data_IF_104636090471
#
_entry.id   IF_104636090471
#
_cell.length_a   1.000
_cell.length_b   1.000
_cell.length_c   1.000
_cell.angle_alpha   90.00
_cell.angle_beta   90.00
_cell.angle_gamma   90.00
#
_symmetry.space_group_name_H-M   'P 1'
#
loop_
_entity.id
_entity.type
_entity.pdbx_description
1 polymer ?
#
# COMPACT_ATOMS: atom_id res chain seq x y z
N UNK A 1 2.96 -11.00 8.44
CA UNK A 1 2.43 -9.86 7.63
C UNK A 1 3.03 -10.05 5.76
N UNK A 2 1.76 -9.69 5.71
CA UNK A 2 1.87 -10.02 3.85
C UNK A 2 2.96 -9.35 2.83
N UNK A 3 3.63 -10.07 1.91
CA UNK A 3 4.44 -9.39 1.35
C UNK A 3 3.57 -9.52 -0.40
N UNK A 4 3.48 -8.64 -0.52
CA UNK A 4 3.16 -8.09 -1.87
C UNK A 4 4.29 -7.80 -3.29
N UNK A 5 3.93 -8.55 -4.55
CA UNK A 5 4.38 -8.20 -6.01
C UNK A 5 3.40 -7.85 -6.77
N UNK A 6 3.56 -6.96 -7.50
CA UNK A 6 2.31 -6.25 -8.89
C UNK A 6 1.44 -6.42 -8.13
N UNK A 7 0.86 -5.91 -7.15
CA UNK A 7 -0.52 -6.28 -6.47
C UNK A 7 -1.16 -7.19 -5.66
N UNK A 8 -0.17 -8.32 -6.10
CA UNK A 8 -0.87 -9.52 -5.49
C UNK A 8 0.47 -9.79 -4.25
N UNK A 9 -0.21 -10.62 -3.67
CA UNK A 9 0.59 -11.86 -2.29
C UNK A 9 0.96 -12.16 -2.70
N UNK A 10 2.26 -12.60 -2.58
CA UNK A 10 3.27 -13.45 -2.70
C UNK A 10 4.25 -14.08 -1.51
N UNK A 11 3.76 -13.64 -0.64
CA UNK A 11 4.41 -14.17 0.42
C UNK A 11 4.07 -13.60 1.94
N UNK A 12 4.91 -14.00 2.82
CA UNK A 12 4.77 -13.67 4.11
C UNK A 12 6.56 -13.36 4.73
N UNK A 13 6.42 -12.45 5.27
CA UNK A 13 7.23 -11.76 6.29
C UNK A 13 7.24 -11.56 7.98
N UNK A 14 8.06 -12.00 8.52
CA UNK A 14 7.92 -12.33 10.08
C UNK A 14 9.65 -10.76 10.63
N UNK A 15 8.64 -9.98 11.80
CA UNK A 15 9.32 -9.04 12.35
C UNK A 15 8.99 -9.05 13.69
N UNK A 16 10.89 -9.19 14.15
CA UNK A 16 10.98 -9.50 15.18
C UNK A 16 11.98 -8.31 16.12
N UNK A 17 11.23 -7.85 16.73
CA UNK A 17 11.59 -6.39 17.40
C UNK A 17 12.90 -6.69 18.67
N UNK A 18 14.18 -6.37 18.76
CA UNK A 18 15.47 -6.91 19.35
C UNK A 18 15.73 -5.39 20.35
N UNK A 19 17.01 -6.08 21.03
CA UNK A 19 17.35 -4.28 21.76
C UNK A 19 18.50 -3.85 20.26
N UNK A 20 19.19 -4.83 19.97
CA UNK A 20 20.12 -3.79 19.06
C UNK A 20 19.32 -3.38 17.67
N UNK A 21 17.98 -3.54 17.12
CA UNK A 21 17.29 -3.90 16.46
C UNK A 21 16.23 -3.99 15.99
N UNK A 22 15.82 -4.46 14.10
CA UNK A 22 14.27 -5.61 14.23
C UNK A 22 15.19 -6.17 13.19
N UNK A 23 14.87 -7.86 13.32
CA UNK A 23 15.04 -8.50 12.56
C UNK A 23 13.72 -8.68 11.30
N UNK A 24 13.68 -8.78 10.02
CA UNK A 24 13.16 -9.18 9.41
C UNK A 24 13.42 -10.27 8.30
N UNK A 25 12.72 -11.89 8.05
CA UNK A 25 12.86 -12.62 7.80
C UNK A 25 11.51 -13.20 6.89
N UNK A 26 11.93 -12.84 5.31
CA UNK A 26 11.08 -13.59 4.11
C UNK A 26 10.79 -14.56 3.62
N UNK A 27 9.61 -15.25 2.68
CA UNK A 27 9.84 -15.98 2.03
C UNK A 27 8.68 -15.84 1.56
N UNK A 28 9.03 -15.39 0.37
CA UNK A 28 7.97 -15.63 -0.93
C UNK A 28 8.05 -15.98 -2.14
N UNK A 29 6.94 -16.92 -3.10
CA UNK A 29 7.11 -17.35 -4.16
C UNK A 29 6.79 -16.48 -5.19
N UNK A 30 7.59 -16.19 -5.77
CA UNK A 30 8.01 -15.37 -7.07
C UNK A 30 8.44 -16.22 -8.41
N UNK A 31 8.46 -16.35 -9.58
CA UNK A 31 8.80 -16.65 -10.48
C UNK A 31 9.52 -15.19 -11.30
N UNK A 32 10.39 -14.62 -11.72
CA UNK A 32 10.70 -13.72 -12.55
C UNK A 32 12.91 -14.31 -12.67
N UNK A 33 12.94 -13.38 -13.99
CA UNK A 33 14.70 -12.84 -14.10
C UNK A 33 14.86 -11.38 -13.27
N UNK A 34 14.14 -10.47 -12.60
CA UNK A 34 14.47 -9.59 -12.29
C UNK A 34 15.20 -9.55 -10.94
N UNK A 35 15.69 -8.97 -10.25
CA UNK A 35 16.12 -8.91 -9.41
C UNK A 35 15.62 -8.21 -8.47
N UNK A 36 14.62 -9.25 -7.44
CA UNK A 36 13.77 -8.23 -6.27
C UNK A 36 14.40 -7.81 -4.84
N UNK A 37 14.38 -7.11 -4.42
CA UNK A 37 14.68 -6.21 -3.21
C UNK A 37 12.94 -6.03 -2.55
N UNK A 38 13.26 -6.44 -1.09
CA UNK A 38 12.57 -6.29 -0.10
C UNK A 38 12.00 -4.74 0.47
N UNK A 39 11.11 -4.18 0.77
CA UNK A 39 10.71 -2.86 0.75
C UNK A 39 9.55 -2.52 1.98
N UNK A 40 9.88 -1.99 2.97
CA UNK A 40 8.81 -1.57 4.04
C UNK A 40 8.31 -0.60 4.14
N UNK A 41 6.92 -0.33 3.36
CA UNK A 41 6.68 0.90 3.72
C UNK A 41 5.74 1.44 5.21
N UNK A 42 5.24 2.54 4.93
CA UNK A 42 4.76 2.96 6.04
C UNK A 42 4.35 4.41 5.37
N UNK A 43 2.94 4.91 5.46
CA UNK A 43 2.57 5.96 5.27
C UNK A 43 3.13 7.45 5.93
N UNK A 44 3.63 8.33 5.23
CA UNK A 44 4.71 9.64 5.85
C UNK A 44 6.10 9.46 5.75
N UNK A 45 6.34 8.25 5.61
CA UNK A 45 7.79 7.54 5.84
C UNK A 45 8.16 7.36 4.43
N UNK A 46 9.73 7.68 3.64
CA UNK A 46 10.44 6.77 2.72
C UNK A 46 10.65 5.29 2.83
N UNK A 47 10.00 4.94 1.50
CA UNK A 47 10.42 3.25 1.78
C UNK A 47 11.26 2.89 2.25
N UNK A 48 11.17 1.70 3.44
CA UNK A 48 12.73 1.06 3.63
C UNK A 48 13.32 -0.06 3.25
N UNK A 49 14.15 0.24 2.34
CA UNK A 49 14.92 -0.88 1.73
C UNK A 49 15.75 -2.22 2.85
N UNK A 50 14.84 -3.14 3.03
CA UNK A 50 15.19 -3.97 3.75
C UNK A 50 16.45 -4.94 3.44
N UNK A 51 16.86 -5.84 1.97
CA UNK A 51 17.62 -6.76 1.39
C UNK A 51 17.13 -6.63 -0.16
N UNK A 52 18.29 -7.34 -0.79
CA UNK A 52 17.80 -8.09 -2.10
C UNK A 52 17.46 -9.38 -1.18
N UNK A 53 16.50 -9.98 -2.16
CA UNK A 53 15.74 -11.35 -2.09
C UNK A 53 16.34 -12.12 -2.94
N UNK A 54 16.97 -12.91 -2.48
CA UNK A 54 18.19 -14.14 -2.42
C UNK A 54 17.20 -15.78 -3.47
N UNK A 55 17.34 -15.98 -3.84
CA UNK A 55 16.77 -17.37 -4.85
C UNK A 55 17.09 -18.31 -3.86
N UNK A 56 16.36 -19.16 -3.02
CA UNK A 56 16.66 -20.33 -2.37
C UNK A 56 15.23 -21.64 -2.44
N UNK A 57 16.28 -22.96 -3.35
CA UNK A 57 15.02 -23.82 -4.04
C UNK A 57 13.93 -23.09 -4.81
N UNK A 58 12.72 -23.73 -4.64
CA UNK A 58 11.73 -22.65 -5.65
C UNK A 58 10.88 -21.04 -5.53
N UNK A 59 11.63 -20.00 -4.45
CA UNK A 59 11.23 -19.14 -3.80
C UNK A 59 12.23 -18.11 -3.92
N UNK A 60 11.86 -17.11 -3.06
CA UNK A 60 12.79 -15.89 -2.65
C UNK A 60 12.89 -16.06 -1.28
N UNK A 61 14.11 -15.60 -0.33
CA UNK A 61 13.83 -15.35 0.88
C UNK A 61 14.90 -14.24 1.07
N UNK A 62 14.31 -13.49 1.86
CA UNK A 62 15.31 -12.60 2.47
C UNK A 62 15.55 -12.82 4.19
N UNK A 63 16.89 -12.47 5.10
CA UNK A 63 17.01 -12.35 6.25
C UNK A 63 17.88 -11.05 6.43
N UNK A 64 17.45 -10.03 7.25
CA UNK A 64 18.00 -8.59 7.60
C UNK A 64 17.53 -8.50 8.87
N UNK A 65 18.88 -7.88 9.51
CA UNK A 65 18.45 -7.33 10.92
C UNK A 65 19.05 -5.45 10.37
N UNK A 66 17.88 -4.70 11.05
CA UNK A 66 18.71 -3.11 10.58
C UNK A 66 19.12 -3.23 12.22
N UNK A 67 19.42 -1.99 12.43
CA UNK A 67 20.05 -1.67 13.91
C UNK A 67 19.63 0.04 13.55
N UNK A 68 19.12 -0.05 14.98
CA UNK A 68 17.87 1.00 15.59
C UNK A 68 18.91 2.76 14.90
N UNK A 69 19.85 2.69 14.91
CA UNK A 69 19.90 3.74 14.25
C UNK A 69 19.76 3.92 12.38
N UNK A 70 19.86 2.80 11.69
CA UNK A 70 19.64 2.80 10.26
C UNK A 70 17.99 2.67 10.48
N UNK A 71 17.02 2.42 11.17
CA UNK A 71 15.94 2.61 11.20
C UNK A 71 15.21 3.71 10.88
N UNK A 72 15.92 4.64 12.41
CA UNK A 72 15.73 6.22 12.68
C UNK A 72 16.17 6.98 11.70
N UNK A 73 17.54 6.63 11.01
CA UNK A 73 17.36 7.45 10.08
C UNK A 73 16.57 7.36 8.52
N UNK A 74 16.13 6.58 8.60
CA UNK A 74 15.16 6.24 7.40
C UNK A 74 13.70 6.71 7.77
N UNK A 75 13.34 7.34 9.17
CA UNK A 75 12.47 7.88 9.91
C UNK A 75 11.41 6.90 10.23
N UNK A 76 12.06 5.69 10.75
CA UNK A 76 10.66 4.52 11.66
C UNK A 76 11.94 4.68 12.98
N UNK A 77 10.60 4.10 13.64
CA UNK A 77 11.03 3.70 15.80
C UNK A 77 10.22 2.31 15.95
N UNK A 78 10.51 2.19 17.41
CA UNK A 78 9.76 0.83 17.53
C UNK A 78 8.36 0.92 17.47
N UNK A 79 7.69 1.95 17.90
CA UNK A 79 6.36 2.10 17.71
C UNK A 79 5.74 2.67 16.36
N UNK A 80 7.03 2.58 15.51
CA UNK A 80 6.46 3.18 13.79
C UNK A 80 7.04 2.34 12.65
N UNK A 81 7.14 1.06 13.06
CA UNK A 81 7.86 -0.03 11.74
C UNK A 81 6.92 0.25 10.73
N UNK A 82 7.27 -0.50 9.44
CA UNK A 82 6.57 -0.74 8.19
C UNK A 82 5.39 -1.79 8.54
N UNK A 83 4.20 -1.24 7.90
CA UNK A 83 3.01 -1.69 8.08
C UNK A 83 2.50 -2.60 6.92
N UNK A 84 3.36 -2.41 5.70
CA UNK A 84 3.90 -2.99 4.40
C UNK A 84 4.31 -3.41 3.99
N UNK A 85 4.54 -4.34 3.09
CA UNK A 85 5.87 -4.92 2.64
C UNK A 85 5.82 -5.54 0.97
N UNK A 86 6.38 -4.96 0.38
CA UNK A 86 6.63 -5.21 -0.94
C UNK A 86 7.92 -5.82 -1.58
N UNK A 87 7.82 -6.70 -2.68
CA UNK A 87 8.88 -7.04 -3.51
C UNK A 87 9.22 -5.78 -4.42
N UNK A 88 10.48 -5.57 -5.07
CA UNK A 88 9.94 -4.33 -6.59
C UNK A 88 11.76 -4.69 -6.78
N UNK A 89 11.57 -4.47 -8.60
CA UNK A 89 12.88 -4.50 -9.04
C UNK A 89 13.55 -3.55 -8.85
N UNK A 90 13.96 -2.74 -7.83
CA UNK A 90 14.46 -1.14 -8.09
C UNK A 90 14.14 -0.23 -9.63
N UNK A 91 12.81 -0.31 -9.73
CA UNK A 91 12.34 0.64 -10.55
C UNK A 91 11.14 1.48 -10.20
N UNK A 92 10.83 1.29 -8.88
CA UNK A 92 9.83 2.02 -7.80
C UNK A 92 8.67 1.54 -8.65
N UNK A 93 8.08 0.32 -9.61
CA UNK A 93 6.51 0.22 -9.73
C UNK A 93 5.91 -0.36 -9.13
N UNK A 94 6.52 -1.35 -8.26
CA UNK A 94 5.63 -2.04 -7.13
C UNK A 94 5.51 -1.41 -5.64
N UNK A 95 6.19 -0.10 -5.68
CA UNK A 95 6.13 1.03 -4.55
C UNK A 95 5.00 1.66 -4.65
N UNK A 96 4.84 2.11 -6.22
CA UNK A 96 4.20 3.31 -6.26
C UNK A 96 2.62 2.28 -6.63
N UNK A 97 2.08 0.95 -7.12
CA UNK A 97 1.62 0.35 -6.62
C UNK A 97 0.81 -0.20 -5.36
N UNK A 98 1.72 -0.23 -4.40
CA UNK A 98 1.79 -0.51 -2.82
C UNK A 98 1.47 0.62 -1.93
N UNK A 99 0.39 2.00 -2.80
CA UNK A 99 0.63 3.15 -2.14
C UNK A 99 -0.79 3.33 -1.79
N UNK A 100 -1.28 3.91 -0.63
CA UNK A 100 -2.43 3.83 -0.86
C UNK A 100 -3.14 4.74 -1.71
N UNK A 101 -4.53 4.01 -2.25
CA UNK A 101 -5.01 4.90 -3.21
C UNK A 101 -5.39 6.43 -2.61
N UNK A 102 -5.02 7.20 -3.42
CA UNK A 102 -5.50 8.59 -3.08
C UNK A 102 -6.64 9.54 -4.05
N UNK A 103 -7.75 9.55 -3.71
CA UNK A 103 -9.01 9.60 -4.23
C UNK A 103 -9.14 11.39 -4.32
N UNK A 104 -8.67 11.59 -3.55
CA UNK A 104 -8.60 13.17 -3.59
C UNK A 104 -9.76 13.88 -2.60
N UNK A 105 -10.76 13.18 -1.98
CA UNK A 105 -11.49 13.51 -1.34
C UNK A 105 -10.88 13.10 0.61
N UNK A 106 -10.48 13.75 1.12
CA UNK A 106 -9.69 13.89 2.45
C UNK A 106 -10.69 12.46 2.88
N UNK A 107 -12.83 12.44 3.05
CA UNK A 107 -12.83 11.36 3.87
C UNK A 107 -12.69 10.24 3.36
N UNK A 108 -12.81 9.61 2.39
CA UNK A 108 -12.48 8.68 1.86
C UNK A 108 -11.04 8.29 1.63
N UNK A 109 -10.20 9.27 1.62
CA UNK A 109 -8.59 9.03 2.02
C UNK A 109 -8.83 8.69 3.29
N UNK A 110 -9.00 9.08 4.84
CA UNK A 110 -9.14 8.77 5.73
C UNK A 110 -9.57 7.62 5.99
N UNK A 111 -10.63 7.26 5.06
CA UNK A 111 -11.04 5.85 5.49
C UNK A 111 -10.13 4.60 4.73
N UNK A 112 -9.66 5.16 3.81
CA UNK A 112 -8.73 3.91 2.62
C UNK A 112 -7.31 4.14 3.98
N UNK A 113 -7.11 5.23 4.43
CA UNK A 113 -5.71 5.13 5.16
C UNK A 113 -5.51 4.31 6.37
N UNK A 114 -7.17 4.33 6.88
CA UNK A 114 -7.84 3.78 8.32
C UNK A 114 -7.71 2.11 8.08
N UNK A 115 -7.78 1.60 6.62
CA UNK A 115 -7.85 0.80 7.00
C UNK A 115 -9.57 -0.06 6.79
N UNK A 116 -10.52 0.89 7.08
CA UNK A 116 -11.77 0.62 7.29
C UNK A 116 -12.85 0.13 6.17
N UNK A 117 -11.87 0.89 4.70
CA UNK A 117 -12.75 0.28 3.68
C UNK A 117 -11.12 -0.36 2.85
N UNK A 118 -11.94 -1.13 1.56
CA UNK A 118 -10.71 -1.63 0.85
C UNK A 118 -11.04 -0.31 -0.39
N UNK A 119 -9.73 -0.41 -1.27
CA UNK A 119 -10.12 0.55 -2.77
C UNK A 119 -8.64 -0.41 -3.38
N UNK A 120 -9.79 -0.09 -4.51
CA UNK A 120 -9.05 -1.06 -5.60
C UNK A 120 -9.22 0.05 -7.29
N UNK A 121 -7.76 0.28 -7.63
CA UNK A 121 -7.86 1.50 -8.39
C UNK A 121 -8.50 0.71 -9.90
N UNK A 122 -9.33 1.50 -10.70
CA UNK A 122 -10.42 0.65 -11.92
C UNK A 122 -9.86 2.05 -13.11
N UNK A 123 -10.32 1.31 -13.95
CA UNK A 123 -10.20 2.33 -15.36
C UNK A 123 -10.67 3.60 -15.07
N UNK A 124 -9.94 4.76 -15.22
CA UNK A 124 -10.42 6.13 -14.59
C UNK A 124 -10.72 6.35 -13.45
N UNK A 125 -10.49 5.52 -12.14
CA UNK A 125 -10.99 5.52 -10.82
C UNK A 125 -10.70 4.81 -10.21
N UNK A 126 -11.64 4.88 -8.77
CA UNK A 126 -11.44 3.93 -7.51
C UNK A 126 -12.85 3.19 -7.28
N UNK A 127 -12.60 1.80 -7.36
CA UNK A 127 -13.94 1.05 -6.70
C UNK A 127 -13.29 1.06 -5.03
N UNK A 128 -14.47 1.51 -4.11
CA UNK A 128 -14.30 1.63 -2.71
C UNK A 128 -15.52 1.12 -2.34
N UNK A 129 -15.28 -0.41 -1.39
CA UNK A 129 -15.76 -1.16 -0.86
C UNK A 129 -15.51 -1.12 0.71
N UNK A 130 -16.89 -0.90 1.40
CA UNK A 130 -17.00 -1.21 2.76
C UNK A 130 -17.72 -1.80 3.39
N UNK A 131 -18.14 -2.43 4.45
CA UNK A 131 -18.91 -3.69 5.05
C UNK A 131 -20.22 -2.84 5.51
N UNK A 132 -21.53 -3.57 4.63
CA UNK A 132 -22.53 -3.14 5.14
C UNK A 132 -23.57 -4.46 6.00
N UNK A 133 -24.02 -3.66 6.77
CA UNK A 133 -25.08 -4.61 7.59
C UNK A 133 -26.26 -3.61 8.21
N UNK A 134 -27.52 -4.37 7.75
CA UNK A 134 -28.63 -3.74 8.62
C UNK A 134 -28.39 -3.62 10.38
N UNK A 135 -28.76 -2.27 10.76
CA UNK A 135 -28.73 -1.74 12.05
C UNK A 135 -27.60 -1.40 12.41
N UNK A 136 -26.33 -1.54 11.63
CA UNK A 136 -24.78 -1.30 11.98
C UNK A 136 -24.33 0.16 11.39
N UNK A 137 -24.03 0.71 11.28
CA UNK A 137 -23.07 2.25 10.73
C UNK A 137 -22.21 1.86 9.89
N UNK A 138 -22.57 2.51 8.82
CA UNK A 138 -21.67 2.03 7.09
C UNK A 138 -20.76 2.98 7.27
N UNK A 139 -19.77 2.98 7.00
CA UNK A 139 -18.07 3.57 7.20
C UNK A 139 -18.51 4.52 6.07
N UNK A 140 -19.48 4.15 5.02
CA UNK A 140 -19.52 5.20 3.57
C UNK A 140 -20.81 5.58 4.06
N UNK A 141 -21.44 5.95 5.11
CA UNK A 141 -22.82 6.61 5.42
C UNK A 141 -23.20 8.23 4.75
N UNK A 142 -21.74 9.27 4.43
CA UNK A 142 -21.67 10.51 3.95
C UNK A 142 -21.83 10.52 2.32
N UNK A 143 -21.70 9.11 1.73
CA UNK A 143 -21.82 8.84 0.64
C UNK A 143 -22.83 7.93 -0.26
N UNK A 144 -23.39 7.48 0.92
CA UNK A 144 -24.35 6.17 1.14
C UNK A 144 -25.43 6.52 -0.08
N UNK A 145 -25.82 7.15 -0.64
CA UNK A 145 -27.04 7.55 -1.58
C UNK A 145 -26.38 7.27 -2.97
N UNK A 146 -24.49 7.53 -2.80
CA UNK A 146 -23.88 7.00 -4.04
C UNK A 146 -23.25 5.56 -4.10
N UNK A 147 -23.53 4.77 -3.25
CA UNK A 147 -23.34 3.49 -3.19
C UNK A 147 -24.36 2.33 -3.78
N UNK A 148 -23.58 1.52 -4.22
CA UNK A 148 -24.54 0.26 -4.62
C UNK A 148 -23.81 -0.75 -3.30
N UNK A 149 -25.28 -1.33 -3.03
CA UNK A 149 -25.26 -2.78 -1.89
C UNK A 149 -24.78 -3.78 -2.79
N UNK A 150 -23.99 -4.90 -2.62
CA UNK A 150 -23.65 -5.96 -2.92
C UNK A 150 -22.99 -7.23 -1.83
N UNK A 151 -23.21 -8.03 -1.89
CA UNK A 151 -22.73 -9.62 -0.94
C UNK A 151 -22.68 -9.03 0.33
N UNK A 152 -23.31 -7.70 0.95
CA UNK A 152 -22.96 -6.99 2.17
C UNK A 152 -21.81 -6.31 2.11
N UNK A 153 -21.77 -5.35 1.65
CA UNK A 153 -20.62 -4.34 0.78
C UNK A 153 -21.50 -3.07 0.03
N UNK A 154 -21.52 -2.05 0.82
CA UNK A 154 -21.25 -0.73 0.27
C UNK A 154 -20.56 -0.72 -0.80
N UNK A 155 -20.78 -0.30 -2.20
CA UNK A 155 -19.74 -0.35 -3.42
C UNK A 155 -19.69 1.30 -4.12
N UNK A 156 -18.62 2.16 -3.87
CA UNK A 156 -18.29 3.23 -4.39
C UNK A 156 -18.07 3.29 -5.65
N UNK A 157 -18.19 3.70 -6.14
CA UNK A 157 -17.51 3.89 -7.65
C UNK A 157 -17.26 5.48 -7.51
N UNK A 158 -15.88 5.91 -8.00
CA UNK A 158 -15.17 7.38 -7.51
C UNK A 158 -14.28 7.33 -9.12
N UNK A 159 -14.86 8.22 -10.06
CA UNK A 159 -13.74 8.82 -11.15
C UNK A 159 -12.98 9.47 -10.46
N UNK A 160 -11.78 9.58 -11.36
CA UNK A 160 -10.85 10.21 -11.06
C UNK A 160 -11.38 11.83 -11.29
N UNK A 161 -11.05 12.71 -10.34
CA UNK A 161 -11.12 14.70 -10.98
C UNK A 161 -10.64 14.29 -12.38
N UNK A 162 -10.65 14.33 -13.56
CA UNK A 162 -9.37 15.14 -14.72
C UNK A 162 -9.58 16.24 -14.04
N UNK A 163 -7.99 16.56 -13.73
CA UNK A 163 -7.35 18.38 -13.97
C UNK A 163 -8.22 18.86 -14.89
N UNK A 164 -8.97 19.94 -15.13
CA UNK A 164 -9.54 20.71 -16.12
C UNK A 164 -8.83 21.16 -16.54
N UNK A 165 -8.44 20.73 -18.15
CA UNK A 165 -7.68 21.29 -19.07
C UNK A 165 -7.58 22.92 -18.71
N UNK A 166 -6.54 23.65 -18.31
CA UNK A 166 -6.41 24.98 -18.18
C UNK A 166 -6.50 25.20 -19.67
N UNK A 167 -7.33 26.03 -20.45
CA UNK A 167 -7.15 26.90 -21.49
C UNK A 167 -6.10 28.13 -21.32
N UNK A 168 -5.01 28.20 -21.57
CA UNK A 168 -4.39 29.11 -21.47
C UNK A 168 -4.93 30.45 -22.12
N UNK A 169 -5.30 31.29 -21.30
CA UNK A 169 -5.74 32.91 -21.54
C UNK A 169 -3.82 33.46 -22.47
N UNK A 170 -4.21 33.21 -23.61
CA UNK A 170 -3.39 33.93 -24.46
C UNK A 170 -3.91 35.23 -24.50
N UNK A 171 -3.62 36.07 -24.01
CA UNK A 171 -3.52 37.70 -23.99
C UNK A 171 -2.49 37.79 -24.53
N UNK A 172 -2.08 37.94 -26.25
CA UNK A 172 -1.13 38.71 -26.93
C UNK A 172 -1.10 40.67 -27.24
N UNK A 173 -0.32 40.95 -26.58
CA UNK A 173 -0.22 42.24 -27.01
C UNK A 173 -1.37 43.26 -26.92
#
# INVERSE_FOLDING_TARGET
MEVSYRGQTVGQVQVEVQDDGVRFVAACRVQTDDILRLYGLRDGCAPLRIDVAEPVEDGLRVRRTLSWYALRTAGYTADSLPTRYVLDAGDGSGLAESRPAVTGDAKLDALITSGVVRCQPEAGGFCIQAPFAAGRACPLAFALTACTVTDGQAVLHVCRKSVPFQAGRQMIE
#
